data_IF_242837094595
#
_entry.id   IF_242837094595
#
_cell.length_a   1.000
_cell.length_b   1.000
_cell.length_c   1.000
_cell.angle_alpha   90.00
_cell.angle_beta   90.00
_cell.angle_gamma   90.00
#
_symmetry.space_group_name_H-M   'P 1'
#
loop_
_entity.id
_entity.type
_entity.pdbx_description
1 polymer ?
#
# COMPACT_ATOMS: atom_id res chain seq x y z
N UNK A 1 -17.08 2.76 21.11
CA UNK A 1 -18.23 2.47 20.40
C UNK A 1 -18.51 1.73 19.18
N UNK A 2 -19.42 0.91 19.50
CA UNK A 2 -19.55 -0.23 18.63
C UNK A 2 -20.10 -0.04 17.25
N UNK A 3 -19.45 0.30 16.49
CA UNK A 3 -20.03 0.15 14.79
C UNK A 3 -20.62 -0.94 14.32
N UNK A 4 -21.75 -1.03 13.97
CA UNK A 4 -21.86 -2.41 13.28
C UNK A 4 -21.10 -3.04 12.03
N UNK A 5 -21.71 -1.92 11.14
CA UNK A 5 -20.29 -1.94 10.02
C UNK A 5 -18.81 -2.50 10.34
N UNK A 6 -17.65 -1.73 11.11
CA UNK A 6 -16.96 -2.24 11.18
C UNK A 6 -16.83 -3.34 12.06
N UNK A 7 -17.86 -3.86 12.56
CA UNK A 7 -17.65 -5.74 13.31
C UNK A 7 -18.06 -6.80 11.97
N UNK A 8 -19.04 -6.20 11.36
CA UNK A 8 -19.27 -7.05 10.31
C UNK A 8 -17.82 -7.12 9.15
N UNK A 9 -17.27 -6.27 8.77
CA UNK A 9 -16.13 -5.79 7.84
C UNK A 9 -14.49 -6.83 8.60
N UNK A 10 -14.77 -7.03 10.03
CA UNK A 10 -13.75 -7.50 10.58
C UNK A 10 -14.00 -9.15 10.66
N UNK A 11 -15.10 -9.44 10.93
CA UNK A 11 -16.03 -10.98 10.41
C UNK A 11 -15.52 -11.52 9.57
N UNK A 12 -15.43 -10.73 8.09
CA UNK A 12 -15.71 -10.57 6.48
C UNK A 12 -13.86 -10.61 6.83
N UNK A 13 -12.73 -10.13 6.97
CA UNK A 13 -11.84 -9.90 6.47
C UNK A 13 -10.53 -9.62 7.53
N UNK A 14 -9.06 -9.95 7.00
CA UNK A 14 -7.86 -9.49 7.97
C UNK A 14 -7.45 -8.07 7.60
N UNK A 15 -7.51 -7.42 8.49
CA UNK A 15 -6.78 -5.87 8.02
C UNK A 15 -5.73 -6.22 8.52
N UNK A 16 -4.24 -6.10 7.36
CA UNK A 16 -3.28 -5.98 7.64
C UNK A 16 -3.05 -4.22 7.34
N UNK A 17 -2.32 -3.88 8.09
CA UNK A 17 -2.37 -2.07 8.52
C UNK A 17 -0.54 -1.87 8.90
N UNK A 18 -0.13 -1.10 7.64
CA UNK A 18 1.04 -0.43 7.95
C UNK A 18 0.52 1.09 8.26
N UNK A 19 0.91 1.81 9.66
CA UNK A 19 0.39 2.60 9.86
C UNK A 19 1.24 4.09 9.14
N UNK A 20 2.91 3.35 9.36
CA UNK A 20 3.61 4.65 8.17
C UNK A 20 5.03 3.49 7.89
N UNK A 21 5.30 4.00 6.48
CA UNK A 21 5.34 3.05 5.29
C UNK A 21 7.32 3.78 5.48
N UNK A 22 7.44 5.02 5.46
CA UNK A 22 8.79 5.61 5.71
C UNK A 22 8.68 6.46 7.24
N UNK A 23 9.37 5.37 8.13
CA UNK A 23 9.23 6.32 9.28
C UNK A 23 10.18 6.97 9.52
N UNK A 24 11.03 6.78 9.01
CA UNK A 24 12.70 7.65 9.04
C UNK A 24 12.78 9.29 8.68
N UNK A 25 12.25 8.64 7.06
CA UNK A 25 11.81 10.25 6.24
C UNK A 25 11.03 10.98 7.00
N UNK A 26 10.12 10.33 7.95
CA UNK A 26 8.85 11.15 8.34
C UNK A 26 9.77 12.35 9.69
N UNK A 27 10.19 10.92 10.39
CA UNK A 27 11.35 11.77 11.37
C UNK A 27 11.79 12.61 11.03
N UNK A 28 12.71 12.63 10.21
CA UNK A 28 13.68 13.81 9.69
C UNK A 28 13.26 14.90 9.00
N UNK A 29 11.78 14.81 8.58
CA UNK A 29 10.99 16.09 8.28
C UNK A 29 11.34 15.82 6.62
N UNK A 30 11.85 14.78 6.08
CA UNK A 30 11.72 14.58 4.73
C UNK A 30 10.17 14.10 4.02
N UNK A 31 10.11 15.31 2.90
CA UNK A 31 8.98 15.37 2.38
C UNK A 31 8.34 14.44 1.56
N UNK A 32 9.55 13.41 0.98
CA UNK A 32 9.14 12.45 -0.41
C UNK A 32 10.35 11.35 -0.51
N UNK A 33 11.04 11.66 0.09
CA UNK A 33 12.22 10.57 -0.03
C UNK A 33 12.39 10.01 1.09
N UNK A 34 12.91 8.50 1.17
CA UNK A 34 13.68 7.94 2.32
C UNK A 34 15.03 8.42 2.83
N UNK A 35 15.66 7.79 3.38
CA UNK A 35 17.10 8.32 4.18
C UNK A 35 18.30 8.20 3.32
N UNK A 36 18.13 7.51 2.09
CA UNK A 36 19.07 7.26 0.86
C UNK A 36 18.35 8.26 -0.16
N UNK A 37 17.60 9.11 -0.07
CA UNK A 37 16.60 10.06 -0.92
C UNK A 37 15.71 9.41 -2.16
N UNK A 38 15.53 8.09 -1.87
CA UNK A 38 15.07 7.28 -2.69
C UNK A 38 13.48 7.40 -2.69
N UNK A 39 12.78 7.56 -3.70
CA UNK A 39 11.11 7.59 -3.59
C UNK A 39 11.13 6.23 -3.46
N UNK A 40 10.41 6.37 -2.27
CA UNK A 40 10.05 3.98 -2.17
C UNK A 40 8.61 4.35 -2.99
N UNK A 41 7.44 4.99 -3.76
CA UNK A 41 6.69 4.66 -4.12
C UNK A 41 7.34 4.70 -5.97
N UNK A 42 8.64 3.96 -5.71
CA UNK A 42 9.23 3.66 -7.22
C UNK A 42 10.05 2.73 -7.50
N UNK A 43 9.69 1.67 -6.41
CA UNK A 43 10.70 0.87 -6.07
C UNK A 43 10.00 -0.51 -5.75
N UNK A 44 8.87 -0.60 -6.26
CA UNK A 44 7.95 -1.82 -5.87
C UNK A 44 8.39 -3.01 -7.06
N UNK A 45 8.45 -2.64 -8.03
CA UNK A 45 8.66 -3.66 -9.06
C UNK A 45 9.98 -4.59 -8.65
N UNK A 46 11.47 -4.20 -8.00
CA UNK A 46 12.66 -4.73 -7.66
C UNK A 46 13.42 -4.24 -6.67
N UNK A 47 12.55 -3.95 -5.33
CA UNK A 47 13.01 -3.70 -4.63
C UNK A 47 14.26 -4.49 -3.42
N UNK A 48 15.54 -3.47 -3.14
CA UNK A 48 16.42 -3.99 -2.76
C UNK A 48 16.48 -4.09 -0.83
N UNK A 49 16.33 -5.58 -0.67
CA UNK A 49 16.22 -5.76 1.21
C UNK A 49 17.47 -4.75 1.94
N UNK A 50 18.38 -4.10 1.38
CA UNK A 50 19.03 -3.22 1.83
C UNK A 50 18.59 -1.88 2.18
N UNK A 51 18.44 -1.74 0.43
CA UNK A 51 17.76 0.00 0.29
C UNK A 51 17.07 0.13 0.27
N UNK A 52 15.59 -0.31 0.28
CA UNK A 52 14.56 -0.17 0.49
C UNK A 52 13.85 -1.05 1.14
N UNK A 53 13.94 -1.16 2.32
CA UNK A 53 13.33 -2.74 3.24
C UNK A 53 11.88 -2.39 3.70
N UNK A 54 11.54 -1.15 3.44
CA UNK A 54 10.10 -1.23 4.02
C UNK A 54 9.09 -1.66 2.67
N UNK A 55 9.72 -1.19 1.35
CA UNK A 55 9.22 -1.44 -0.28
C UNK A 55 9.20 -3.11 -0.07
N UNK A 56 10.36 -3.80 0.05
CA UNK A 56 10.89 -4.86 0.22
C UNK A 56 10.04 -6.35 1.05
N UNK A 57 9.75 -5.66 2.63
CA UNK A 57 8.83 -6.36 3.45
C UNK A 57 7.45 -6.07 2.81
N UNK A 58 6.74 -4.72 2.46
CA UNK A 58 5.43 -4.61 2.46
C UNK A 58 4.94 -5.59 1.03
N UNK A 59 6.13 -5.42 0.17
CA UNK A 59 5.78 -6.58 -1.45
C UNK A 59 5.93 -7.84 -0.49
N UNK A 60 6.34 -8.25 -0.07
CA UNK A 60 6.44 -9.46 0.66
C UNK A 60 5.30 -10.32 1.09
N UNK A 61 4.86 -9.40 2.01
CA UNK A 61 3.60 -9.78 2.27
C UNK A 61 2.55 -9.46 1.80
N UNK A 62 2.32 -8.81 0.63
CA UNK A 62 1.24 -8.81 -0.56
C UNK A 62 1.74 -10.47 -1.44
N UNK A 63 2.06 -10.40 -1.70
CA UNK A 63 3.04 -11.86 -2.56
C UNK A 63 2.52 -12.56 -1.88
N UNK A 64 2.99 -12.92 -0.71
CA UNK A 64 2.33 -14.41 0.59
C UNK A 64 0.75 -14.33 0.17
N UNK A 65 -0.27 -13.49 0.66
CA UNK A 65 -1.32 -13.47 0.27
C UNK A 65 -1.84 -13.48 -1.09
N UNK A 66 -1.51 -12.85 -2.05
CA UNK A 66 -2.03 -12.95 -3.58
C UNK A 66 -1.64 -14.38 -3.92
N UNK A 67 -0.09 -15.22 -3.62
CA UNK A 67 -0.42 -16.35 -3.87
C UNK A 67 -1.21 -17.58 -3.10
N UNK A 68 -1.69 -16.97 -2.17
CA UNK A 68 -2.55 -17.54 -1.49
C UNK A 68 -4.31 -17.45 -1.92
N UNK A 69 -4.75 -16.68 -2.59
CA UNK A 69 -5.77 -16.14 -3.23
C UNK A 69 -6.36 -15.50 -2.18
N UNK A 70 -5.71 -14.79 -1.07
CA UNK A 70 -6.59 -14.09 -0.12
C UNK A 70 -6.22 -12.63 0.34
N UNK A 71 -5.70 -12.11 -0.90
CA UNK A 71 -5.62 -10.46 -1.37
C UNK A 71 -6.60 -9.89 -1.42
N UNK A 72 -7.74 -9.78 -1.26
CA UNK A 72 -8.63 -8.79 -1.17
C UNK A 72 -8.68 -7.34 -2.10
N UNK A 73 -8.44 -6.85 -1.20
CA UNK A 73 -7.80 -5.59 -2.16
C UNK A 73 -6.45 -4.62 -1.26
N UNK A 74 -5.85 -3.94 -1.94
CA UNK A 74 -4.65 -2.85 -1.37
C UNK A 74 -5.27 -1.71 -1.39
N UNK A 75 -4.66 -0.59 -0.66
CA UNK A 75 -4.96 0.46 -0.53
C UNK A 75 -3.69 1.29 -0.04
N UNK A 76 -2.73 2.03 -0.81
CA UNK A 76 -1.80 3.10 -0.73
C UNK A 76 -2.33 4.13 -0.65
N UNK A 77 -1.83 4.99 0.91
CA UNK A 77 -2.73 6.24 0.96
C UNK A 77 -1.84 7.43 1.14
N UNK A 78 -1.90 8.61 0.28
CA UNK A 78 -1.17 9.55 0.17
C UNK A 78 -1.85 11.39 0.45
N UNK A 79 -0.79 12.08 0.52
CA UNK A 79 -1.24 13.08 0.54
C UNK A 79 -1.22 13.79 -1.38
N UNK A 80 -1.78 14.89 -1.03
CA UNK A 80 -1.60 15.39 -2.58
C UNK A 80 -1.59 16.69 -2.45
N UNK A 81 -0.34 17.25 -3.43
CA UNK A 81 -0.07 18.62 -3.20
C UNK A 81 -1.17 19.83 -3.64
N UNK A 82 -1.48 19.04 -5.19
CA UNK A 82 -1.77 20.34 -5.83
C UNK A 82 -3.60 20.32 -6.16
N UNK A 83 -4.23 18.89 -5.58
CA UNK A 83 -5.98 19.44 -5.71
C UNK A 83 -6.52 18.57 -4.06
N UNK A 84 -7.03 19.64 -3.97
CA UNK A 84 -8.38 19.64 -2.58
C UNK A 84 -9.21 18.04 -2.48
N UNK A 85 -9.47 18.15 -1.50
CA UNK A 85 -11.18 16.93 -1.58
C UNK A 85 -10.25 15.48 -0.99
N UNK A 86 -10.98 14.28 -1.09
CA UNK A 86 -10.52 12.99 -1.02
C UNK A 86 -10.76 12.35 -2.63
N UNK A 87 -9.87 11.88 -3.18
CA UNK A 87 -10.31 11.61 -4.66
C UNK A 87 -9.27 9.82 -4.25
N UNK A 88 -9.41 9.09 -5.34
CA UNK A 88 -8.98 7.25 -5.49
C UNK A 88 -8.22 7.94 -7.08
N UNK A 89 -6.76 7.44 -7.33
CA UNK A 89 -6.57 6.64 -8.24
C UNK A 89 -6.50 5.05 -8.22
N UNK A 90 -6.70 4.50 -9.41
CA UNK A 90 -7.18 3.13 -9.22
C UNK A 90 -6.39 2.62 -11.02
N UNK A 91 -6.26 1.44 -10.70
CA UNK A 91 -5.71 0.76 -12.05
C UNK A 91 -6.81 0.58 -12.96
N UNK A 92 -6.20 1.54 -14.24
CA UNK A 92 -7.49 1.76 -15.35
C UNK A 92 -7.27 0.08 -15.91
N UNK A 93 -8.38 -0.76 -15.52
CA UNK A 93 -8.04 -2.46 -15.80
C UNK A 93 -9.44 -2.29 -16.75
N UNK A 94 -9.70 -2.90 -18.09
CA UNK A 94 -10.95 -3.57 -18.73
C UNK A 94 -11.07 -5.24 -18.42
N UNK A 95 -12.49 -4.80 -18.50
CA UNK A 95 -12.72 -6.55 -17.87
C UNK A 95 -12.59 -7.25 -16.92
N UNK A 96 -12.18 -8.21 -17.49
CA UNK A 96 -11.91 -9.66 -15.84
C UNK A 96 -10.74 -9.04 -14.93
N UNK A 97 -9.80 -8.35 -15.93
CA UNK A 97 -8.34 -7.95 -15.92
C UNK A 97 -8.54 -7.10 -14.84
N UNK A 98 -9.85 -6.39 -14.03
CA UNK A 98 -10.12 -5.00 -13.60
C UNK A 98 -10.78 -6.18 -12.22
N UNK A 99 -10.83 -7.20 -12.27
CA UNK A 99 -11.12 -7.97 -11.13
C UNK A 99 -9.80 -8.48 -10.62
N UNK A 100 -9.03 -8.99 -11.14
CA UNK A 100 -7.85 -9.96 -11.32
C UNK A 100 -6.04 -9.04 -11.24
N UNK A 101 -6.76 -7.88 -10.63
CA UNK A 101 -5.57 -6.85 -10.17
C UNK A 101 -4.61 -7.44 -9.79
N UNK A 102 -3.69 -8.09 -10.02
CA UNK A 102 -2.68 -8.84 -8.95
C UNK A 102 -1.66 -8.12 -8.76
N UNK A 103 -1.44 -7.20 -7.37
CA UNK A 103 -0.71 -6.21 -6.43
C UNK A 103 0.37 -5.75 -7.55
N UNK A 104 0.74 -4.94 -8.96
CA UNK A 104 1.15 -4.06 -9.03
C UNK A 104 0.55 -2.48 -9.98
N UNK A 105 0.86 -1.81 -9.24
CA UNK A 105 1.13 -0.72 -9.36
C UNK A 105 1.99 0.26 -8.39
#
# INVERSE_FOLDING_TARGET
VDDPRAAAARDAYVFNIIPCLNPDGAFRGHYRCDTLGQNLNRCYDAPDAAKQPAIHAARRLLAAHAERDELGFYVDLHGHVNKRGCFAFGNSLEGRDAVEARAWA
#
